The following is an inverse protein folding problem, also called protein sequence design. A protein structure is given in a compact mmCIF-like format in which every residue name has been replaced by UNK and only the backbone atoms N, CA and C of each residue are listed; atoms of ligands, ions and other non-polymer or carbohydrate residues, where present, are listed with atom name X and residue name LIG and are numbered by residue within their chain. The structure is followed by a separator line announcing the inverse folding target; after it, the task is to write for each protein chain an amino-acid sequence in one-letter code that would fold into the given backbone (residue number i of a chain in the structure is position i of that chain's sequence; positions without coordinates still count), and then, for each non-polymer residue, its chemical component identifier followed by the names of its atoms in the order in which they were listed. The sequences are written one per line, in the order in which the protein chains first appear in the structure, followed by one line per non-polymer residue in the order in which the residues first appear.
data_IF_825282128640
#
_entry.id   IF_825282128640
#
_cell.length_a   1.000
_cell.length_b   1.000
_cell.length_c   1.000
_cell.angle_alpha   90.00
_cell.angle_beta   90.00
_cell.angle_gamma   90.00
#
_symmetry.space_group_name_H-M   'P 1'
#
loop_
_entity.id
_entity.type
_entity.pdbx_description
1 polymer ?
#
# COMPACT_ATOMS: atom_id res chain seq x y z
N UNK A 1 -0.47 -7.78 36.23
CA UNK A 1 0.87 -7.65 36.00
C UNK A 1 1.70 -8.78 35.28
N UNK A 2 2.23 -9.22 33.83
CA UNK A 2 2.83 -9.42 33.83
C UNK A 2 2.90 -10.82 33.43
N UNK A 3 2.53 -10.92 31.93
CA UNK A 3 3.02 -12.08 30.63
C UNK A 3 3.89 -11.60 29.43
N UNK A 4 3.93 -10.28 29.13
CA UNK A 4 4.65 -9.43 28.36
C UNK A 4 6.18 -9.60 28.30
N UNK A 5 6.46 -9.56 29.26
CA UNK A 5 7.90 -10.03 29.65
C UNK A 5 8.92 -11.38 29.45
N UNK A 6 8.08 -11.79 29.33
CA UNK A 6 8.87 -14.05 29.06
C UNK A 6 9.22 -13.81 27.29
N UNK A 7 8.29 -13.33 26.58
CA UNK A 7 8.57 -13.25 25.04
C UNK A 7 9.57 -12.44 24.38
N UNK A 8 9.65 -11.22 25.21
CA UNK A 8 11.18 -10.38 24.85
C UNK A 8 12.28 -11.32 25.15
N UNK A 9 12.53 -11.82 26.07
CA UNK A 9 13.92 -12.60 26.66
C UNK A 9 14.18 -13.71 25.78
N UNK A 10 12.65 -14.52 25.54
CA UNK A 10 13.22 -15.52 24.34
C UNK A 10 13.52 -15.30 22.72
N UNK A 11 13.27 -14.21 22.33
CA UNK A 11 13.76 -13.48 20.99
C UNK A 11 15.24 -13.35 21.32
N UNK A 12 15.93 -12.92 22.06
CA UNK A 12 17.13 -11.93 21.90
C UNK A 12 18.41 -13.53 22.12
N UNK A 13 17.65 -14.32 22.69
CA UNK A 13 18.77 -15.59 23.23
C UNK A 13 18.56 -16.64 22.09
N UNK A 14 17.73 -16.29 21.24
CA UNK A 14 18.27 -17.53 19.81
C UNK A 14 18.48 -16.26 18.77
N UNK A 15 18.73 -15.08 18.65
CA UNK A 15 19.15 -14.15 18.11
C UNK A 15 20.83 -14.52 18.37
N UNK A 16 21.10 -14.22 19.33
CA UNK A 16 22.96 -14.73 19.56
C UNK A 16 23.20 -16.25 19.46
N UNK A 17 22.27 -17.04 19.80
CA UNK A 17 22.73 -18.42 19.72
C UNK A 17 22.88 -18.72 18.18
N UNK A 18 22.35 -18.04 17.16
CA UNK A 18 22.10 -18.52 15.42
C UNK A 18 23.61 -17.06 15.00
N UNK A 19 24.12 -16.35 15.70
CA UNK A 19 25.47 -15.88 15.21
C UNK A 19 26.52 -16.63 15.79
N UNK A 20 26.31 -17.13 17.48
CA UNK A 20 27.68 -18.07 17.59
C UNK A 20 27.84 -19.70 16.70
N UNK A 21 26.65 -20.22 16.18
CA UNK A 21 26.66 -21.53 15.22
C UNK A 21 27.51 -21.06 14.26
N UNK A 22 27.34 -19.51 13.75
CA UNK A 22 27.77 -19.02 12.00
C UNK A 22 29.15 -18.53 12.39
N UNK A 23 29.63 -18.13 13.51
CA UNK A 23 31.28 -17.93 13.90
C UNK A 23 31.71 -19.60 13.80
N UNK A 24 31.53 -20.23 14.44
CA UNK A 24 31.92 -21.62 14.58
C UNK A 24 32.17 -22.21 13.76
N UNK A 25 30.92 -22.17 12.19
CA UNK A 25 31.67 -22.85 11.12
C UNK A 25 32.40 -22.18 10.19
N UNK A 26 32.60 -20.61 10.53
CA UNK A 26 33.89 -20.26 9.78
C UNK A 26 35.43 -20.57 10.01
N UNK A 27 35.54 -21.00 11.16
CA UNK A 27 36.70 -21.30 11.97
C UNK A 27 37.55 -22.90 11.79
N UNK A 28 36.71 -23.64 10.95
CA UNK A 28 36.42 -25.09 10.73
C UNK A 28 37.00 -25.76 9.07
N UNK A 29 37.13 -24.49 8.22
CA UNK A 29 37.34 -24.55 7.04
C UNK A 29 38.68 -24.22 6.09
N UNK A 30 39.56 -23.98 7.23
CA UNK A 30 41.04 -24.08 6.74
C UNK A 30 42.14 -24.58 7.29
N UNK A 31 41.91 -26.00 7.12
CA UNK A 31 42.96 -26.91 7.76
C UNK A 31 42.76 -28.27 6.92
N UNK A 32 42.52 -28.71 5.27
CA UNK A 32 42.11 -29.55 5.00
C UNK A 32 42.78 -29.31 2.91
N UNK A 33 43.97 -28.74 2.46
CA UNK A 33 44.27 -28.86 1.11
C UNK A 33 45.45 -29.70 0.87
N UNK A 34 45.10 -30.78 0.64
CA UNK A 34 46.09 -31.71 -0.02
C UNK A 34 46.17 -32.94 -0.65
N UNK A 35 46.00 -33.44 -1.94
CA UNK A 35 45.92 -34.54 -3.03
C UNK A 35 44.73 -35.27 -2.85
N UNK A 36 43.86 -34.71 -4.38
CA UNK A 36 43.40 -35.79 -4.87
C UNK A 36 43.08 -35.46 -6.48
N UNK A 37 43.61 -36.57 -7.25
CA UNK A 37 43.50 -36.29 -8.76
C UNK A 37 42.27 -36.62 -9.32
N UNK A 38 41.61 -35.87 -9.85
CA UNK A 38 40.08 -36.11 -10.40
C UNK A 38 40.42 -37.35 -11.99
N UNK A 39 39.61 -38.28 -11.36
CA UNK A 39 38.93 -39.44 -12.08
C UNK A 39 38.33 -38.77 -12.96
N UNK A 40 37.91 -38.32 -14.24
CA UNK A 40 37.03 -38.10 -14.88
C UNK A 40 35.50 -39.21 -15.31
N UNK A 41 34.98 -38.96 -14.45
CA UNK A 41 33.59 -39.77 -14.72
C UNK A 41 32.44 -38.86 -15.15
N UNK A 42 32.32 -39.61 -16.73
CA UNK A 42 30.95 -38.54 -17.19
C UNK A 42 29.97 -39.15 -17.05
N UNK A 43 29.33 -38.45 -15.55
CA UNK A 43 28.60 -38.26 -15.02
C UNK A 43 27.29 -37.68 -15.65
N UNK A 44 25.98 -37.59 -16.27
CA UNK A 44 24.61 -37.21 -16.56
C UNK A 44 24.44 -36.09 -14.88
N UNK A 45 24.69 -35.74 -14.82
CA UNK A 45 24.26 -34.70 -13.72
C UNK A 45 22.80 -34.40 -14.13
N UNK A 46 21.58 -34.81 -13.71
CA UNK A 46 20.57 -34.31 -13.99
C UNK A 46 20.37 -33.13 -12.85
N UNK A 47 20.72 -31.87 -13.01
CA UNK A 47 20.74 -30.72 -12.86
C UNK A 47 18.93 -30.62 -11.89
N UNK A 48 18.61 -31.59 -10.78
CA UNK A 48 17.79 -31.17 -10.19
C UNK A 48 17.24 -29.48 -9.87
N UNK A 49 16.33 -28.98 -10.48
CA UNK A 49 15.80 -27.47 -10.55
C UNK A 49 15.64 -27.56 -9.21
N UNK A 50 16.14 -27.23 -8.35
CA UNK A 50 15.67 -26.94 -6.65
C UNK A 50 14.56 -25.74 -7.15
N UNK A 51 13.64 -26.20 -7.03
CA UNK A 51 12.16 -25.19 -7.21
C UNK A 51 12.16 -24.29 -5.71
N UNK A 52 12.88 -23.03 -5.60
CA UNK A 52 12.59 -21.94 -4.78
C UNK A 52 11.33 -21.98 -3.85
N UNK A 53 11.59 -22.60 -2.78
CA UNK A 53 10.08 -22.31 -1.73
C UNK A 53 9.65 -20.86 -1.82
N UNK A 54 8.72 -20.77 -1.88
CA UNK A 54 7.85 -19.48 -1.72
C UNK A 54 8.32 -18.94 -0.58
N UNK A 55 8.62 -17.64 -0.41
CA UNK A 55 9.30 -17.20 1.20
C UNK A 55 8.28 -16.03 1.23
N UNK A 56 7.66 -15.93 2.57
CA UNK A 56 6.91 -14.64 3.22
C UNK A 56 8.21 -14.15 3.38
N UNK A 57 8.90 -12.79 3.23
CA UNK A 57 9.17 -11.70 3.91
C UNK A 57 8.33 -11.00 5.01
N UNK A 58 9.01 -10.24 5.76
CA UNK A 58 8.64 -10.05 7.33
C UNK A 58 8.90 -8.29 6.93
N UNK A 59 8.44 -7.28 6.83
CA UNK A 59 9.09 -5.88 7.17
C UNK A 59 8.62 -5.24 8.04
N UNK A 60 10.33 -5.27 8.98
CA UNK A 60 9.95 -4.54 10.31
C UNK A 60 9.91 -3.62 10.27
N UNK A 61 8.83 -3.27 10.54
CA UNK A 61 7.09 -2.11 10.67
C UNK A 61 7.29 -1.68 12.64
N UNK A 62 7.53 -0.71 12.91
CA UNK A 62 6.91 -0.03 14.12
C UNK A 62 5.25 -0.10 14.34
N UNK A 63 4.61 -0.59 15.24
CA UNK A 63 3.27 -0.83 15.34
C UNK A 63 3.00 0.24 15.22
N UNK A 64 1.72 0.74 14.24
CA UNK A 64 1.04 1.79 13.84
C UNK A 64 -0.22 1.85 13.84
N UNK A 65 -0.96 2.30 15.07
CA UNK A 65 -1.92 2.68 15.12
C UNK A 65 -2.81 3.85 14.33
N UNK A 66 -3.47 3.20 13.59
CA UNK A 66 -4.22 3.50 11.98
C UNK A 66 -5.42 4.59 12.78
N UNK A 67 -6.64 4.18 13.44
CA UNK A 67 -7.27 4.96 14.24
C UNK A 67 -6.67 5.80 14.74
N UNK A 68 -5.85 6.17 15.42
CA UNK A 68 -5.11 7.79 15.99
C UNK A 68 -4.68 8.41 14.85
N UNK A 69 -3.43 7.77 14.14
CA UNK A 69 -2.93 8.38 13.01
C UNK A 69 -3.66 8.90 12.00
N UNK A 70 -4.49 7.92 11.63
CA UNK A 70 -5.46 8.36 10.29
C UNK A 70 -7.03 8.67 10.65
N UNK A 71 -6.79 9.94 11.43
CA UNK A 71 -8.33 10.54 12.37
C UNK A 71 -8.74 11.11 11.73
N UNK A 72 -8.13 12.33 10.24
CA UNK A 72 -8.71 13.47 9.61
C UNK A 72 -10.42 13.78 10.24
N UNK A 73 -10.49 14.68 10.51
CA UNK A 73 -12.01 14.90 10.11
C UNK A 73 -12.63 15.28 9.43
N UNK A 74 -13.74 14.77 9.00
CA UNK A 74 -14.83 14.36 7.53
C UNK A 74 -14.99 16.44 7.27
N UNK A 75 -15.17 17.12 8.63
CA UNK A 75 -15.81 18.29 7.80
C UNK A 75 -13.90 18.85 7.61
N UNK A 76 -13.55 18.30 7.81
CA UNK A 76 -12.01 19.04 7.44
C UNK A 76 -12.07 19.13 5.84
N UNK A 77 -11.92 18.06 5.69
CA UNK A 77 -11.65 17.42 4.52
C UNK A 77 -12.63 17.96 3.55
N UNK A 78 -13.96 17.98 3.73
CA UNK A 78 -15.17 18.53 3.02
C UNK A 78 -14.77 20.04 2.86
N UNK A 79 -14.58 20.91 3.78
CA UNK A 79 -14.06 22.09 4.06
C UNK A 79 -12.88 22.58 2.83
N UNK A 80 -12.07 21.87 2.59
CA UNK A 80 -10.88 21.85 1.53
C UNK A 80 -11.25 21.55 0.17
N UNK A 81 -11.88 20.09 0.31
CA UNK A 81 -12.57 19.69 -1.08
C UNK A 81 -13.38 20.74 -1.75
N UNK A 82 -14.45 21.24 -0.89
CA UNK A 82 -15.22 22.32 -1.82
C UNK A 82 -14.44 23.51 -1.82
N UNK A 83 -13.31 24.01 -1.42
CA UNK A 83 -12.49 25.03 -1.71
C UNK A 83 -12.12 24.96 -2.73
N UNK A 84 -10.82 23.77 -3.05
CA UNK A 84 -10.04 23.72 -3.80
C UNK A 84 -10.04 22.74 -5.35
N UNK A 85 -11.38 21.72 -5.02
CA UNK A 85 -12.21 21.20 -6.18
C UNK A 85 -12.43 21.56 -7.14
N UNK A 86 -13.96 20.57 -7.99
CA UNK A 86 -14.96 21.10 -8.58
C UNK A 86 -15.54 21.84 -7.78
N UNK A 87 -15.81 23.31 -8.87
CA UNK A 87 -17.37 24.53 -8.10
C UNK A 87 -18.29 24.09 -7.70
N UNK A 88 -18.31 22.30 -8.28
CA UNK A 88 -20.54 22.00 -7.60
C UNK A 88 -19.60 20.47 -7.87
N UNK A 89 -20.35 19.89 -6.97
CA UNK A 89 -21.07 18.43 -6.96
C UNK A 89 -21.59 17.99 -8.82
N UNK A 90 -20.61 16.99 -9.32
CA UNK A 90 -21.75 16.89 -11.06
C UNK A 90 -22.87 16.08 -10.01
N UNK A 91 -23.96 16.57 -11.32
CA UNK A 91 -25.41 15.55 -10.69
C UNK A 91 -25.37 14.31 -10.93
N UNK A 92 -24.58 13.86 -12.25
CA UNK A 92 -24.67 12.44 -13.14
C UNK A 92 -23.60 12.26 -13.48
N UNK A 93 -23.03 11.29 -14.40
CA UNK A 93 -22.18 11.04 -14.99
C UNK A 93 -21.92 12.02 -16.34
N UNK A 94 -23.28 12.66 -16.95
CA UNK A 94 -22.71 13.07 -18.34
C UNK A 94 -22.64 14.42 -18.09
N UNK A 95 -23.33 15.05 -16.77
CA UNK A 95 -22.26 16.11 -15.92
C UNK A 95 -20.75 16.31 -15.64
N UNK A 96 -20.16 15.14 -15.25
CA UNK A 96 -19.02 14.95 -15.00
C UNK A 96 -18.24 15.06 -15.90
N UNK A 97 -18.58 14.26 -17.46
CA UNK A 97 -18.36 14.44 -18.62
C UNK A 97 -18.01 15.64 -19.21
N UNK A 98 -19.20 16.96 -18.90
CA UNK A 98 -19.21 18.05 -19.20
C UNK A 98 -17.96 18.88 -18.66
N UNK A 99 -17.48 18.18 -17.18
CA UNK A 99 -16.38 19.40 -16.54
C UNK A 99 -14.97 18.61 -16.68
N UNK A 100 -14.73 18.06 -18.35
CA UNK A 100 -13.54 17.02 -18.31
C UNK A 100 -12.43 17.91 -18.63
N UNK A 101 -12.69 19.55 -18.76
CA UNK A 101 -11.48 20.57 -19.07
C UNK A 101 -10.97 20.83 -17.85
N UNK A 102 -11.60 20.27 -16.35
CA UNK A 102 -10.81 20.46 -15.26
C UNK A 102 -10.22 19.11 -14.32
N UNK A 103 -10.55 18.30 -14.91
CA UNK A 103 -10.29 16.76 -14.34
C UNK A 103 -9.19 16.28 -15.27
N UNK A 104 -8.40 15.20 -14.48
CA UNK A 104 -7.10 14.32 -15.43
C UNK A 104 -7.89 12.92 -14.94
N UNK A 105 -8.02 11.99 -16.11
CA UNK A 105 -8.09 10.87 -16.02
C UNK A 105 -7.23 10.15 -14.71
N UNK A 106 -7.71 9.35 -14.44
CA UNK A 106 -7.14 8.00 -13.63
C UNK A 106 -7.08 6.82 -14.01
N UNK A 107 -5.83 6.37 -14.25
CA UNK A 107 -5.63 5.31 -15.02
C UNK A 107 -4.45 4.20 -14.27
N UNK A 108 -4.82 2.82 -14.75
CA UNK A 108 -3.64 1.99 -13.81
C UNK A 108 -2.45 2.16 -14.63
N UNK A 109 -1.71 2.04 -13.40
CA UNK A 109 0.16 2.55 -13.49
C UNK A 109 0.81 1.39 -13.32
N UNK A 110 2.62 1.74 -13.15
CA UNK A 110 2.84 0.79 -12.36
C UNK A 110 2.76 0.36 -11.35
N UNK A 111 1.96 1.15 -10.59
CA UNK A 111 2.55 1.15 -9.05
C UNK A 111 1.02 1.09 -8.12
N UNK A 112 -0.35 1.12 -9.06
CA UNK A 112 -1.45 1.03 -8.72
C UNK A 112 -2.73 0.85 -10.03
N UNK A 113 -3.48 -0.09 -9.31
CA UNK A 113 -4.43 -0.36 -10.23
C UNK A 113 -5.87 0.33 -9.66
N UNK A 114 -6.37 0.60 -11.01
CA UNK A 114 -7.61 1.49 -10.54
C UNK A 114 -8.62 0.44 -10.74
N UNK A 115 -9.87 -0.22 -9.67
CA UNK A 115 -10.66 -0.90 -9.83
C UNK A 115 -11.20 -0.78 -10.67
N UNK A 116 -12.50 -1.86 -11.24
CA UNK A 116 -14.08 -1.12 -12.08
C UNK A 116 -14.93 -0.55 -11.01
N UNK A 117 -14.64 1.18 -11.39
CA UNK A 117 -15.77 2.08 -10.60
C UNK A 117 -17.60 1.91 -11.07
N UNK A 118 -17.60 1.25 -9.82
CA UNK A 118 -19.24 0.69 -9.94
C UNK A 118 -20.19 2.44 -9.90
N UNK A 119 -19.64 3.00 -8.11
CA UNK A 119 -20.14 4.20 -7.40
C UNK A 119 -19.04 5.18 -7.39
N UNK A 120 -18.52 5.69 -8.51
CA UNK A 120 -17.35 6.62 -8.92
C UNK A 120 -16.98 6.45 -10.22
N UNK A 121 -16.39 7.57 -11.23
CA UNK A 121 -15.91 8.23 -12.14
C UNK A 121 -14.34 8.34 -12.20
N UNK A 122 -13.45 7.38 -13.25
CA UNK A 122 -12.64 7.31 -13.00
C UNK A 122 -11.31 8.97 -13.22
N UNK A 123 -11.72 10.26 -12.19
CA UNK A 123 -11.51 11.10 -12.86
C UNK A 123 -10.98 11.90 -11.17
N UNK A 124 -9.86 13.07 -11.73
CA UNK A 124 -9.59 13.50 -10.16
C UNK A 124 -8.93 14.56 -11.08
N UNK A 125 -9.01 16.13 -9.76
CA UNK A 125 -8.61 17.64 -10.09
C UNK A 125 -6.95 17.47 -10.38
N UNK A 126 -6.65 18.11 -11.77
CA UNK A 126 -4.80 17.90 -11.47
C UNK A 126 -4.14 17.71 -10.13
N UNK A 127 -4.12 18.41 -9.34
CA UNK A 127 -3.48 18.26 -7.96
C UNK A 127 -3.74 16.93 -7.26
N UNK A 128 -4.87 16.26 -7.42
CA UNK A 128 -5.50 15.19 -6.43
C UNK A 128 -5.09 13.93 -7.08
N UNK A 129 -4.58 14.32 -8.59
CA UNK A 129 -4.30 12.81 -9.76
C UNK A 129 -2.53 13.47 -9.12
N UNK A 130 -1.90 14.14 -9.26
CA UNK A 130 -0.40 14.01 -8.93
C UNK A 130 -0.03 14.09 -7.44
N UNK A 131 -1.07 14.32 -6.91
CA UNK A 131 -1.00 13.80 -5.49
C UNK A 131 -0.82 12.13 -4.98
N UNK A 132 -2.13 11.15 -6.04
CA UNK A 132 -1.71 9.78 -6.26
C UNK A 132 -0.49 9.23 -6.78
N UNK A 133 -0.04 9.98 -7.73
CA UNK A 133 0.80 9.60 -8.80
C UNK A 133 2.01 9.68 -7.39
N UNK A 134 2.43 10.54 -6.41
CA UNK A 134 2.98 10.51 -6.00
C UNK A 134 3.39 9.87 -4.82
N UNK A 135 2.35 9.45 -4.00
CA UNK A 135 1.85 8.41 -3.43
C UNK A 135 2.41 6.78 -4.16
N UNK A 136 2.29 6.74 -5.50
CA UNK A 136 2.50 5.37 -5.67
C UNK A 136 4.11 5.62 -5.97
N UNK A 137 4.55 6.36 -6.70
CA UNK A 137 5.53 6.71 -6.56
C UNK A 137 7.26 6.61 -5.18
N UNK A 138 6.11 7.63 -4.42
CA UNK A 138 6.79 6.67 -2.61
C UNK A 138 6.56 5.32 -2.68
N UNK A 139 5.87 4.65 -2.98
CA UNK A 139 5.41 3.50 -2.54
C UNK A 139 6.43 2.19 -3.28
N UNK A 140 6.72 3.01 -4.41
CA UNK A 140 7.90 1.64 -5.53
C UNK A 140 8.87 1.92 -4.93
N UNK A 141 9.06 2.75 -4.51
CA UNK A 141 10.78 3.49 -3.84
C UNK A 141 11.18 2.89 -2.55
N UNK A 142 10.01 2.80 -1.77
CA UNK A 142 10.14 2.39 -0.04
C UNK A 142 10.70 1.03 -0.41
N UNK A 143 9.59 0.06 -1.73
CA UNK A 143 10.01 -1.34 -1.73
C UNK A 143 11.50 -1.54 -2.28
N UNK A 144 11.52 -0.79 -3.30
CA UNK A 144 12.63 -0.95 -3.73
C UNK A 144 13.65 -1.10 -2.72
N UNK A 145 14.14 0.22 -2.15
CA UNK A 145 14.84 0.43 -1.54
C UNK A 145 15.30 -0.57 -0.32
N UNK A 146 14.24 -1.46 0.21
CA UNK A 146 14.03 -2.52 1.10
C UNK A 146 14.26 -3.94 0.34
N UNK A 147 14.68 -4.04 -0.49
CA UNK A 147 14.64 -5.34 -1.49
C UNK A 147 13.67 -6.12 -1.39
N UNK A 148 12.61 -5.32 -0.95
CA UNK A 148 11.31 -6.07 -1.31
C UNK A 148 10.32 -6.03 -2.61
N UNK A 149 9.32 -7.06 -2.97
CA UNK A 149 8.96 -7.66 -3.81
C UNK A 149 7.76 -6.04 -4.52
N UNK A 150 7.88 -5.87 -5.50
CA UNK A 150 7.14 -5.07 -5.87
C UNK A 150 5.61 -5.29 -6.45
N UNK A 151 4.88 -4.55 -6.01
CA UNK A 151 3.10 -4.85 -5.55
C UNK A 151 2.48 -3.19 -5.88
N UNK A 152 1.53 -3.67 -6.60
CA UNK A 152 0.61 -2.21 -6.61
C UNK A 152 -0.16 -2.29 -5.61
N UNK A 153 -0.60 -0.94 -5.33
CA UNK A 153 -2.13 -0.96 -4.07
C UNK A 153 -3.47 -0.63 -5.09
N UNK A 154 -4.21 -1.09 -4.85
CA UNK A 154 -6.22 -0.63 -5.78
C UNK A 154 -5.98 0.94 -4.90
N UNK A 155 -7.03 1.31 -6.08
CA UNK A 155 -7.35 2.59 -6.41
C UNK A 155 -8.86 2.18 -6.08
N UNK A 156 -9.88 2.18 -4.98
CA UNK A 156 -11.29 1.88 -5.23
C UNK A 156 -12.20 3.05 -5.25
N UNK A 157 -12.02 4.02 -5.40
CA UNK A 157 -13.23 4.76 -5.56
C UNK A 157 -12.60 6.40 -6.12
N UNK A 158 -13.01 6.98 -6.81
CA UNK A 158 -12.77 8.96 -7.00
C UNK A 158 -13.59 9.37 -7.04
N UNK A 159 -13.66 10.24 -8.12
CA UNK A 159 -15.40 11.45 -8.24
C UNK A 159 -16.17 10.09 -8.02
N UNK A 160 -17.55 10.96 -7.28
CA UNK A 160 -18.47 10.50 -7.40
C UNK A 160 -19.71 11.56 -7.67
N UNK A 161 -20.43 11.43 -8.38
CA UNK A 161 -21.90 12.21 -9.13
C UNK A 161 -22.75 12.46 -7.58
N UNK A 162 -23.75 13.11 -7.32
CA UNK A 162 -24.57 13.36 -6.64
C UNK A 162 -25.26 11.74 -6.88
N UNK A 163 -26.20 11.28 -7.80
CA UNK A 163 -26.24 10.08 -7.56
C UNK A 163 -25.40 8.77 -7.88
N UNK A 164 -24.98 8.88 -7.80
CA UNK A 164 -23.88 7.76 -7.43
C UNK A 164 -23.72 8.18 -5.55
N UNK A 165 -23.72 9.20 -4.82
CA UNK A 165 -24.07 9.50 -3.49
C UNK A 165 -25.44 9.14 -3.19
N UNK A 166 -26.79 9.46 -3.52
CA UNK A 166 -27.57 9.04 -3.50
C UNK A 166 -28.01 7.43 -3.32
N UNK A 167 -27.34 6.83 -4.54
CA UNK A 167 -27.17 5.59 -4.40
C UNK A 167 -26.70 4.57 -3.44
N UNK A 168 -25.42 4.79 -3.36
CA UNK A 168 -24.87 4.38 -1.72
C UNK A 168 -25.67 4.69 -0.89
N UNK A 169 -26.11 5.49 -0.05
CA UNK A 169 -26.87 5.88 1.18
C UNK A 169 -28.30 5.61 1.02
N UNK A 170 -28.82 5.15 -0.48
CA UNK A 170 -30.11 4.46 -0.57
C UNK A 170 -29.87 2.40 -0.29
N UNK A 171 -28.20 2.27 -0.61
CA UNK A 171 -28.01 0.93 -0.21
C UNK A 171 -27.46 0.39 1.12
N UNK A 172 -27.25 1.46 2.23
CA UNK A 172 -27.16 1.27 3.22
C UNK A 172 -25.26 1.57 3.98
N UNK A 173 -24.91 2.52 2.61
CA UNK A 173 -23.28 2.78 3.37
C UNK A 173 -23.58 4.20 4.19
N UNK A 174 -23.37 3.48 5.31
CA UNK A 174 -23.40 4.12 6.57
C UNK A 174 -22.41 5.66 7.03
N UNK A 175 -21.09 5.42 5.47
CA UNK A 175 -20.18 6.41 5.40
C UNK A 175 -20.67 7.32 4.27
N UNK A 176 -21.75 7.32 3.49
CA UNK A 176 -22.21 8.08 2.57
C UNK A 176 -23.40 8.93 2.98
N UNK A 177 -22.42 10.65 2.89
CA UNK A 177 -22.90 11.46 3.44
C UNK A 177 -23.18 12.52 2.33
N UNK A 178 -24.32 13.16 2.67
CA UNK A 178 -24.70 14.41 1.33
C UNK A 178 -23.29 14.87 1.02
N UNK A 179 -22.65 15.14 1.90
CA UNK A 179 -21.40 16.06 1.51
C UNK A 179 -20.17 14.84 1.53
N UNK A 180 -20.21 14.68 0.33
CA UNK A 180 -19.32 13.72 0.12
C UNK A 180 -17.79 14.47 -0.59
N UNK A 181 -16.61 14.51 0.58
CA UNK A 181 -15.55 15.11 -0.06
C UNK A 181 -15.26 14.57 -1.69
N UNK A 182 -15.64 13.20 -1.79
CA UNK A 182 -15.23 12.59 -3.80
C UNK A 182 -16.09 13.51 -4.95
N UNK A 183 -17.16 14.19 -4.49
CA UNK A 183 -18.13 14.92 -5.69
C UNK A 183 -17.16 16.08 -5.92
N UNK A 184 -15.91 16.77 -5.29
CA UNK A 184 -14.85 17.35 -5.67
C UNK A 184 -13.51 17.08 -6.47
N UNK A 185 -13.76 15.71 -6.82
CA UNK A 185 -12.83 15.55 -7.60
C UNK A 185 -10.94 15.39 -7.00
N UNK A 186 -10.87 15.67 -5.25
CA UNK A 186 -9.89 16.15 -4.66
C UNK A 186 -9.63 14.68 -3.83
N UNK A 187 -10.35 13.54 -3.89
CA UNK A 187 -10.26 12.55 -2.79
C UNK A 187 -10.37 11.32 -3.37
N UNK A 188 -9.84 10.65 -3.08
CA UNK A 188 -9.86 8.97 -3.31
C UNK A 188 -9.44 8.24 -2.60
N UNK A 189 -9.96 6.35 -2.65
CA UNK A 189 -9.81 5.57 -1.54
C UNK A 189 -8.82 4.84 -1.89
N UNK A 190 -8.04 4.18 -1.00
CA UNK A 190 -6.88 3.32 -1.69
C UNK A 190 -7.45 2.19 0.00
N UNK A 191 -7.22 0.59 -1.11
CA UNK A 191 -7.43 -0.46 -0.18
C UNK A 191 -6.22 -0.53 0.82
N UNK A 192 -6.50 -1.46 1.55
CA UNK A 192 -5.13 -2.00 2.11
C UNK A 192 -5.07 -3.37 2.61
N UNK A 193 -6.17 -4.65 2.18
CA UNK A 193 -6.55 -6.16 2.58
C UNK A 193 -5.74 -6.08 1.15
N UNK A 194 -5.76 -5.79 0.45
CA UNK A 194 -5.33 -6.50 -0.93
C UNK A 194 -4.48 -5.50 -1.74
N UNK A 195 -3.89 -5.99 -2.33
CA UNK A 195 -2.36 -5.70 -3.25
C UNK A 195 -2.25 -6.39 -4.75
N UNK A 196 -1.61 -6.11 -5.20
CA UNK A 196 -1.30 -7.16 -6.58
C UNK A 196 0.50 -6.94 -7.08
N UNK A 197 1.02 -8.51 -7.07
CA UNK A 197 1.92 -8.75 -7.03
C UNK A 197 2.56 -8.61 -8.38
N UNK A 198 3.57 -7.45 -8.61
CA UNK A 198 4.08 -7.26 -10.21
C UNK A 198 5.38 -7.80 -10.14
N UNK A 199 6.21 -8.12 -9.44
CA UNK A 199 7.63 -8.91 -9.72
C UNK A 199 6.83 -10.65 -9.98
N UNK A 200 7.94 -10.90 -10.45
CA UNK A 200 8.12 -12.17 -10.79
C UNK A 200 9.09 -13.16 -9.33
N UNK A 201 9.39 -12.87 -8.48
CA UNK A 201 10.58 -13.16 -7.42
C UNK A 201 9.46 -14.57 -6.65
N UNK A 202 9.76 -15.44 -5.77
CA UNK A 202 9.13 -16.76 -5.34
C UNK A 202 9.07 -15.90 -3.63
N UNK A 203 9.31 -14.54 -3.32
CA UNK A 203 8.98 -14.09 -2.26
C UNK A 203 7.62 -13.28 -2.19
N UNK A 204 7.33 -13.22 -1.16
CA UNK A 204 5.66 -12.79 -0.69
C UNK A 204 5.71 -11.39 0.37
N UNK A 205 4.71 -10.85 0.53
CA UNK A 205 4.55 -10.15 1.78
C UNK A 205 3.39 -9.75 2.44
N UNK A 206 3.66 -10.63 3.34
CA UNK A 206 1.98 -10.11 3.89
C UNK A 206 1.29 -9.34 3.93
N UNK A 207 -0.62 -9.17 4.14
CA UNK A 207 -0.82 -7.82 3.64
C UNK A 207 -0.82 -7.04 4.52
N UNK A 208 -0.52 -7.13 5.77
CA UNK A 208 -0.66 -6.05 6.80
C UNK A 208 1.10 -5.40 7.13
N UNK A 209 1.93 -6.03 6.27
CA UNK A 209 3.17 -5.40 6.29
C UNK A 209 2.79 -4.90 4.70
N UNK A 210 2.50 -5.08 4.10
CA UNK A 210 2.19 -3.86 2.54
C UNK A 210 1.20 -2.92 3.43
N UNK A 211 -0.19 -3.25 3.82
CA UNK A 211 -0.69 -2.09 4.55
C UNK A 211 0.10 -1.17 5.60
N UNK A 212 1.59 -1.76 6.27
CA UNK A 212 1.73 -1.11 7.16
C UNK A 212 3.28 0.05 6.27
N UNK A 213 3.56 -0.36 5.33
CA UNK A 213 4.22 0.13 4.54
C UNK A 213 3.41 1.17 3.42
N UNK A 214 2.42 1.15 3.27
CA UNK A 214 1.33 2.00 2.21
C UNK A 214 0.71 3.55 3.87
N UNK A 215 0.86 3.16 4.87
CA UNK A 215 0.12 3.77 6.01
C UNK A 215 1.86 4.65 6.31
N UNK A 216 3.01 3.62 6.23
CA UNK A 216 4.09 4.85 6.48
C UNK A 216 4.59 5.70 4.76
N UNK A 217 3.88 5.82 4.21
CA UNK A 217 4.09 6.34 2.85
C UNK A 217 2.61 8.06 3.14
N UNK A 218 1.77 7.45 3.42
CA UNK A 218 0.52 7.81 3.64
C UNK A 218 0.41 9.47 4.74
N UNK A 219 1.35 8.85 6.37
CA UNK A 219 1.92 9.61 6.92
C UNK A 219 2.72 10.66 6.51
N UNK A 220 3.82 9.98 5.31
CA UNK A 220 4.91 11.07 5.09
C UNK A 220 4.05 12.05 4.43
N UNK A 221 3.38 11.83 3.82
CA UNK A 221 2.35 13.37 2.32
C UNK A 221 1.23 13.83 3.82
N UNK A 222 0.57 12.93 4.42
CA UNK A 222 -0.11 13.66 5.55
C UNK A 222 0.83 14.95 6.94
N UNK A 223 1.81 14.69 7.09
CA UNK A 223 2.90 15.29 7.62
C UNK A 223 3.43 16.72 7.23
N UNK A 224 3.55 16.12 5.44
CA UNK A 224 4.08 17.69 4.64
C UNK A 224 3.04 18.32 4.39
N UNK A 225 1.95 18.07 5.28
CA UNK A 225 0.44 18.91 4.94
C UNK A 225 -0.27 18.99 3.87
N UNK A 226 0.19 17.63 2.58
CA UNK A 226 -0.45 17.42 1.07
C UNK A 226 -1.94 17.13 1.68
N UNK A 227 -1.99 15.74 2.27
CA UNK A 227 -3.54 15.12 2.20
C UNK A 227 -3.38 15.31 3.77
N UNK A 228 -4.80 15.02 3.93
CA UNK A 228 -5.63 14.54 5.09
C UNK A 228 -5.97 13.43 4.76
N UNK A 229 -6.16 12.27 5.95
CA UNK A 229 -6.36 10.46 5.85
C UNK A 229 -6.95 10.17 6.94
N UNK A 230 -8.29 9.50 6.52
CA UNK A 230 -9.30 8.79 7.33
C UNK A 230 -9.30 7.01 7.07
N UNK A 231 -8.71 6.14 8.17
CA UNK A 231 -9.06 4.78 8.32
C UNK A 231 -10.37 4.86 8.56
N UNK A 232 -10.35 3.85 7.17
CA UNK A 232 -11.62 3.40 7.21
C UNK A 232 -12.13 2.07 7.20
N UNK A 233 -12.37 1.68 8.42
CA UNK A 233 -11.60 0.05 8.79
C UNK A 233 -12.76 -0.66 8.62
N UNK A 234 -14.49 -0.42 8.37
CA UNK A 234 -15.41 -0.83 7.77
C UNK A 234 -15.26 -1.50 6.16
N UNK A 235 -14.72 -0.24 5.71
CA UNK A 235 -14.87 -0.50 3.95
C UNK A 235 -13.16 -0.88 3.64
N UNK A 236 -12.46 -1.11 4.95
CA UNK A 236 -10.95 -1.67 4.41
C UNK A 236 -10.22 -0.80 3.50
N UNK A 237 -10.21 0.46 3.70
CA UNK A 237 -10.14 2.11 2.62
C UNK A 237 -9.31 2.77 3.26
N UNK A 238 -8.25 3.28 3.32
CA UNK A 238 -8.03 4.71 3.49
C UNK A 238 -7.82 5.63 2.47
N UNK A 239 -9.34 6.61 3.50
CA UNK A 239 -10.19 7.55 2.80
C UNK A 239 -9.12 8.73 2.62
N UNK A 240 -8.65 9.21 1.60
CA UNK A 240 -7.64 10.59 1.50
C UNK A 240 -7.96 11.57 0.66
N UNK A 241 -8.07 13.19 1.11
CA UNK A 241 -8.20 14.13 0.41
C UNK A 241 -7.55 15.15 0.23
N UNK A 242 -6.82 15.58 -0.98
CA UNK A 242 -6.09 16.80 -1.12
C UNK A 242 -6.55 17.78 -0.79
N UNK A 243 -5.02 18.18 -0.15
CA UNK A 243 -5.34 20.08 0.95
C UNK A 243 -4.84 20.74 0.03
N UNK A 244 -4.39 20.68 -1.27
CA UNK A 244 -3.88 22.00 -1.98
C UNK A 244 -3.67 21.59 -3.63
#
# INVERSE_FOLDING_TARGET
MGLSGLYRIKSKDRYAQRVKTYLFLLMHLSLYSLFFIPLVSCGHQTQETVIAEDSLVWYPGRTFDYRIKFNDLQAKQHAVASQIGLPRPPKDRADAASMRNKLVEVKTTENYIVEELTHSVPYLIPSAKKELDAIGAEWADILSRNDLPHYRFYVTSVLRTEEDVKYLQRSGNINSTTQSCHCYGTTFDLAYMRYDKVSHTHTYMHEDNLKLVLGQVLLNHQRAGKIYVKYEWKQSCFHITVRQ
#
